data_IF_545224829142
#
_entry.id   IF_545224829142
#
_cell.length_a   1.000
_cell.length_b   1.000
_cell.length_c   1.000
_cell.angle_alpha   90.00
_cell.angle_beta   90.00
_cell.angle_gamma   90.00
#
_symmetry.space_group_name_H-M   'P 1'
#
loop_
_entity.id
_entity.type
_entity.pdbx_description
1 polymer ?
#
# COMPACT_ATOMS: atom_id res chain seq x y z
N UNK A 1 -11.83 18.30 10.69
CA UNK A 1 -11.88 16.79 10.04
C UNK A 1 -10.75 16.00 10.61
N UNK A 2 -10.36 14.70 10.14
CA UNK A 2 -9.81 13.83 10.88
C UNK A 2 -8.73 14.27 11.14
N UNK A 3 -7.57 15.20 9.81
CA UNK A 3 -6.65 15.53 9.98
C UNK A 3 -6.19 16.36 10.94
N UNK A 4 -7.25 17.64 11.25
CA UNK A 4 -7.27 18.75 11.90
C UNK A 4 -7.49 18.50 13.09
N UNK A 5 -8.05 17.28 13.72
CA UNK A 5 -8.63 16.68 14.93
C UNK A 5 -7.37 15.88 15.73
N UNK A 6 -6.37 15.12 14.76
CA UNK A 6 -4.89 14.42 15.08
C UNK A 6 -3.87 15.23 15.48
N UNK A 7 -3.81 16.85 14.59
CA UNK A 7 -3.13 17.87 15.34
C UNK A 7 -3.66 18.39 15.86
N UNK A 8 -4.68 18.52 17.07
CA UNK A 8 -5.33 19.16 17.39
C UNK A 8 -4.61 18.07 18.90
N UNK A 9 -4.95 16.78 18.70
CA UNK A 9 -4.05 15.88 19.57
C UNK A 9 -3.29 15.82 19.79
N UNK A 10 -1.95 16.44 19.10
CA UNK A 10 -0.44 16.36 18.98
C UNK A 10 0.03 14.86 17.99
N UNK A 11 -1.05 15.09 17.96
CA UNK A 11 -0.68 13.39 16.57
C UNK A 11 -0.46 13.76 15.45
N UNK A 12 0.99 14.13 15.07
CA UNK A 12 1.61 14.38 14.12
C UNK A 12 2.08 13.02 12.94
N UNK A 13 0.97 12.57 12.19
CA UNK A 13 2.16 11.79 10.99
C UNK A 13 2.72 12.05 9.98
N UNK A 14 3.35 11.55 9.50
CA UNK A 14 4.33 11.95 8.40
C UNK A 14 3.13 12.09 6.77
N UNK A 15 2.36 11.30 7.23
CA UNK A 15 1.45 11.45 5.48
C UNK A 15 -0.35 10.73 6.98
N UNK A 16 -0.81 10.92 5.92
CA UNK A 16 -2.48 10.70 6.14
C UNK A 16 -2.70 10.20 4.81
N UNK A 17 -3.50 8.86 4.95
CA UNK A 17 -3.56 7.88 3.81
C UNK A 17 -5.17 7.40 3.95
N UNK A 18 -5.69 7.59 2.10
CA UNK A 18 -6.98 6.56 2.18
C UNK A 18 -6.83 5.81 1.69
N UNK A 19 -7.16 4.23 1.86
CA UNK A 19 -7.61 3.04 1.66
C UNK A 19 -8.54 3.01 0.51
N UNK A 20 -8.42 1.79 -0.20
CA UNK A 20 -9.46 0.93 -0.59
C UNK A 20 -11.31 1.82 -0.51
N UNK A 21 -11.87 1.96 -1.90
CA UNK A 21 -13.15 2.60 -1.61
C UNK A 21 -13.36 4.15 -2.01
N UNK A 22 -12.18 5.36 -2.48
CA UNK A 22 -12.25 5.98 -2.42
C UNK A 22 -13.23 6.65 -3.91
N UNK A 23 -13.01 5.82 -4.75
CA UNK A 23 -13.70 5.53 -6.03
C UNK A 23 -15.22 4.80 -5.87
N UNK A 24 -16.01 5.18 -7.10
CA UNK A 24 -17.21 4.85 -7.59
C UNK A 24 -17.46 3.34 -7.29
N UNK A 25 -18.37 3.06 -7.23
CA UNK A 25 -19.07 1.54 -7.34
C UNK A 25 -20.17 0.82 -6.88
N UNK A 26 -20.91 0.28 -7.28
CA UNK A 26 -22.16 0.15 -7.72
C UNK A 26 -22.96 -0.52 -6.53
N UNK A 27 -21.86 -1.12 -5.64
CA UNK A 27 -23.08 -2.24 -4.62
C UNK A 27 -22.65 -1.73 -3.06
N UNK A 28 -22.07 -0.16 -3.46
CA UNK A 28 -20.92 -0.04 -1.68
C UNK A 28 -20.11 -0.41 -0.85
N UNK A 29 -19.64 -2.06 -2.30
CA UNK A 29 -18.87 -2.39 -1.06
C UNK A 29 -17.03 -2.14 -1.96
N UNK A 30 -16.45 -1.75 -1.68
CA UNK A 30 -14.87 -1.56 -2.49
C UNK A 30 -14.64 -2.17 -3.19
N UNK A 31 -14.43 -3.67 -3.00
CA UNK A 31 -14.16 -4.51 -4.73
C UNK A 31 -15.42 -4.55 -5.79
N UNK A 32 -16.09 -3.73 -5.71
CA UNK A 32 -17.14 -3.98 -6.75
C UNK A 32 -16.91 -2.39 -7.59
N UNK A 33 -15.66 -1.85 -7.27
CA UNK A 33 -15.69 -0.58 -7.84
C UNK A 33 -14.10 -0.98 -8.40
N UNK A 34 -13.01 -1.81 -8.25
CA UNK A 34 -11.89 -1.96 -8.34
C UNK A 34 -11.64 -1.95 -10.11
N UNK A 35 -11.28 -1.07 -11.31
CA UNK A 35 -11.70 -0.60 -12.66
C UNK A 35 -11.81 0.45 -12.91
N UNK A 36 -12.69 1.63 -11.84
CA UNK A 36 -13.55 1.94 -11.99
C UNK A 36 -12.54 3.87 -11.98
N UNK A 37 -11.78 3.49 -10.71
CA UNK A 37 -10.58 4.41 -10.86
C UNK A 37 -10.84 6.24 -11.01
N UNK A 38 -12.64 5.92 -10.64
CA UNK A 38 -13.22 8.04 -10.57
C UNK A 38 -13.42 8.05 -9.32
N UNK A 39 -13.18 9.48 -8.90
CA UNK A 39 -13.37 9.52 -7.45
C UNK A 39 -15.14 9.82 -7.30
N UNK A 40 -15.35 8.76 -6.23
CA UNK A 40 -16.64 8.84 -5.86
C UNK A 40 -17.42 10.08 -5.41
N UNK A 41 -17.95 11.15 -6.50
CA UNK A 41 -18.64 12.46 -5.82
C UNK A 41 -19.58 12.44 -5.28
N UNK A 42 -19.86 11.64 -4.92
CA UNK A 42 -20.91 11.21 -3.60
C UNK A 42 -20.04 11.81 -2.12
N UNK A 43 -19.47 11.08 -1.02
CA UNK A 43 -18.08 10.90 -0.39
C UNK A 43 -17.38 12.07 -0.69
N UNK A 44 -16.69 12.38 -1.83
CA UNK A 44 -16.11 13.54 -1.97
C UNK A 44 -16.47 14.58 -3.50
N UNK A 45 -17.45 15.27 -2.89
CA UNK A 45 -17.98 16.26 -4.22
C UNK A 45 -16.89 17.05 -4.72
N UNK A 46 -15.67 17.44 -4.32
CA UNK A 46 -14.76 18.19 -4.73
C UNK A 46 -12.86 17.48 -5.52
N UNK A 47 -13.54 15.94 -5.14
CA UNK A 47 -12.15 15.28 -5.26
C UNK A 47 -11.30 14.94 -3.68
N UNK A 48 -10.60 14.32 -4.35
CA UNK A 48 -9.40 13.99 -2.97
C UNK A 48 -8.92 15.51 -2.67
N UNK A 49 -8.10 16.48 -3.65
CA UNK A 49 -7.72 17.77 -3.43
C UNK A 49 -7.80 18.49 -2.47
N UNK A 50 -8.88 18.46 -1.70
CA UNK A 50 -9.04 19.40 -0.53
C UNK A 50 -8.72 18.50 0.67
N UNK A 51 -8.72 16.99 0.48
CA UNK A 51 -7.89 16.10 1.52
C UNK A 51 -6.10 16.47 1.66
N UNK A 52 -5.56 16.90 0.20
CA UNK A 52 -4.17 16.90 0.27
C UNK A 52 -3.98 18.14 1.00
N UNK A 53 -4.84 18.93 0.59
CA UNK A 53 -3.93 20.52 0.85
C UNK A 53 -4.79 20.19 2.04
N UNK A 54 -5.22 19.95 3.21
CA UNK A 54 -5.31 19.94 4.43
C UNK A 54 -4.47 18.68 5.36
N UNK A 55 -3.98 18.11 4.31
CA UNK A 55 -3.05 17.23 4.92
C UNK A 55 -1.49 18.07 4.84
N UNK A 56 -1.43 19.25 3.63
CA UNK A 56 -0.35 20.11 2.90
C UNK A 56 -0.09 20.41 3.79
N UNK A 57 -1.17 21.49 4.82
CA UNK A 57 -1.15 22.41 5.60
C UNK A 57 -0.77 22.39 6.65
N UNK A 58 -0.57 20.92 7.52
CA UNK A 58 0.39 20.28 8.51
C UNK A 58 1.99 19.87 8.21
N UNK A 59 2.17 19.92 6.67
CA UNK A 59 3.39 19.19 5.95
C UNK A 59 2.90 17.93 6.13
N UNK A 60 2.58 17.27 6.01
CA UNK A 60 1.90 15.98 5.64
C UNK A 60 1.94 15.18 4.37
N UNK A 61 2.06 14.09 3.78
CA UNK A 61 1.66 13.43 2.87
C UNK A 61 0.68 13.26 2.63
N UNK A 62 0.05 12.59 1.48
CA UNK A 62 -1.18 11.84 1.01
C UNK A 62 -0.90 10.34 0.37
N UNK A 63 -1.20 9.48 0.89
CA UNK A 63 -1.39 8.35 0.43
C UNK A 63 -2.50 7.58 -0.15
N UNK A 64 -2.48 7.41 -0.94
CA UNK A 64 -4.13 7.13 -2.12
C UNK A 64 -3.63 5.71 -3.05
N UNK A 65 -4.66 4.57 -2.32
CA UNK A 65 -4.53 3.16 -2.42
C UNK A 65 -5.31 2.51 -3.99
N UNK A 66 -4.46 2.18 -4.88
CA UNK A 66 -5.14 1.46 -6.21
C UNK A 66 -4.77 0.03 -5.75
N UNK A 67 -5.45 -0.73 -6.86
CA UNK A 67 -5.47 -1.92 -7.08
C UNK A 67 -5.83 -2.09 -9.19
N UNK A 68 -4.40 -1.38 -9.30
CA UNK A 68 -4.73 -1.09 -11.25
C UNK A 68 -4.64 -2.48 -11.72
N UNK A 69 -4.41 -3.68 -11.39
CA UNK A 69 -4.34 -4.73 -11.99
C UNK A 69 -5.57 -5.83 -11.53
N UNK A 70 -6.38 -5.55 -10.86
CA UNK A 70 -7.40 -5.86 -10.98
C UNK A 70 -8.65 -5.42 -11.52
N UNK A 71 -9.79 -5.92 -12.09
CA UNK A 71 -11.13 -5.46 -12.40
C UNK A 71 -12.05 -5.83 -12.26
N UNK A 72 -12.54 -5.39 -11.68
CA UNK A 72 -14.37 -6.31 -11.40
C UNK A 72 -15.16 -6.28 -12.45
N UNK A 73 -16.15 -6.99 -12.68
CA UNK A 73 -17.25 -7.15 -13.54
C UNK A 73 -18.32 -5.87 -13.37
N UNK A 74 -18.73 -5.52 -14.44
CA UNK A 74 -19.56 -4.01 -14.97
C UNK A 74 -19.10 -2.99 -14.50
N UNK A 75 -17.38 -2.55 -14.15
CA UNK A 75 -16.84 -1.31 -14.10
C UNK A 75 -16.75 -0.86 -15.14
N UNK A 76 -16.09 0.07 -15.08
CA UNK A 76 -15.71 0.96 -16.23
C UNK A 76 -15.04 0.30 -17.65
N UNK A 77 -13.63 -0.04 -16.94
CA UNK A 77 -12.84 -0.77 -17.85
C UNK A 77 -13.23 -1.98 -18.66
N UNK A 78 -14.04 -2.97 -17.78
CA UNK A 78 -14.68 -4.07 -17.78
C UNK A 78 -15.92 -3.90 -19.10
N UNK A 79 -16.56 -2.92 -19.04
CA UNK A 79 -17.43 -2.74 -20.39
C UNK A 79 -16.45 -2.20 -21.83
N UNK A 80 -15.96 -0.89 -21.10
CA UNK A 80 -15.43 -0.22 -22.46
C UNK A 80 -13.98 -0.84 -23.12
N UNK A 81 -13.58 -1.53 -22.23
CA UNK A 81 -12.00 -2.24 -23.02
C UNK A 81 -12.11 -3.18 -22.57
N UNK A 82 -12.54 -4.24 -22.98
CA UNK A 82 -12.52 -5.28 -22.85
C UNK A 82 -11.24 -6.52 -23.39
N UNK A 83 -10.56 -5.79 -24.59
CA UNK A 83 -9.81 -5.95 -25.27
C UNK A 83 -8.30 -5.80 -24.40
N UNK A 84 -8.20 -5.37 -23.08
CA UNK A 84 -7.43 -4.95 -22.15
C UNK A 84 -7.32 -6.01 -20.99
N UNK A 85 -8.45 -6.76 -21.14
CA UNK A 85 -8.77 -7.55 -19.80
C UNK A 85 -8.34 -9.23 -20.41
N UNK A 86 -8.06 -10.08 -19.37
CA UNK A 86 -8.13 -11.34 -19.01
C UNK A 86 -9.22 -11.99 -18.56
N UNK A 87 -9.90 -12.92 -19.14
CA UNK A 87 -11.36 -13.20 -18.05
C UNK A 87 -11.10 -14.72 -18.01
N UNK A 88 -12.20 -15.39 -16.84
CA UNK A 88 -11.90 -16.46 -16.35
C UNK A 88 -13.36 -17.21 -16.24
N UNK A 89 -13.73 -18.13 -16.57
CA UNK A 89 -15.20 -18.74 -16.46
C UNK A 89 -15.85 -18.68 -14.87
N UNK A 90 -16.64 -18.46 -14.64
CA UNK A 90 -17.09 -17.97 -13.28
C UNK A 90 -16.73 -17.38 -12.50
N UNK A 91 -15.65 -16.48 -12.88
CA UNK A 91 -14.81 -15.07 -11.68
C UNK A 91 -15.43 -14.31 -12.23
N UNK A 92 -15.62 -12.86 -11.24
CA UNK A 92 -16.14 -11.98 -11.71
C UNK A 92 -15.05 -10.85 -11.76
N UNK A 93 -14.02 -11.15 -11.04
CA UNK A 93 -12.65 -10.59 -11.12
C UNK A 93 -12.17 -10.99 -12.74
N UNK A 94 -11.12 -9.75 -13.53
CA UNK A 94 -10.32 -9.78 -14.69
C UNK A 94 -9.00 -9.38 -14.34
N UNK A 95 -8.06 -10.18 -14.96
CA UNK A 95 -6.91 -9.35 -15.21
C UNK A 95 -6.91 -8.20 -16.49
N UNK A 96 -6.18 -6.51 -15.57
CA UNK A 96 -6.00 -6.27 -16.87
C UNK A 96 -4.53 -6.44 -17.28
N UNK A 97 -4.10 -6.56 -18.87
CA UNK A 97 -2.95 -7.02 -18.95
C UNK A 97 -1.82 -5.89 -19.49
N UNK A 98 -1.28 -5.78 -18.26
CA UNK A 98 0.28 -5.10 -18.34
C UNK A 98 1.27 -4.97 -19.63
N UNK A 99 0.72 -6.67 -19.71
CA UNK A 99 1.80 -6.88 -21.36
C UNK A 99 1.53 -6.09 -22.42
N UNK A 100 -0.37 -5.69 -22.28
CA UNK A 100 -0.73 -4.87 -23.73
C UNK A 100 -0.27 -3.42 -23.69
N UNK A 101 -0.05 -2.82 -24.60
CA UNK A 101 0.96 -1.57 -24.79
C UNK A 101 -0.05 -0.36 -24.59
N UNK A 102 -1.37 -0.81 -24.93
CA UNK A 102 -2.25 0.20 -25.43
C UNK A 102 -3.49 0.70 -23.60
N UNK A 103 -3.20 -0.39 -22.92
CA UNK A 103 -3.71 -0.75 -21.60
C UNK A 103 -2.49 -0.05 -20.44
N UNK A 104 -1.30 -0.38 -20.68
CA UNK A 104 -0.43 0.06 -20.24
C UNK A 104 0.10 1.46 -20.53
N UNK A 105 -0.41 2.31 -21.34
CA UNK A 105 -0.35 3.41 -21.86
C UNK A 105 -1.54 4.46 -21.07
N UNK A 106 -2.55 3.54 -20.98
CA UNK A 106 -3.78 4.26 -20.45
C UNK A 106 -3.67 4.55 -19.55
N UNK A 107 -3.04 3.57 -18.67
CA UNK A 107 -2.72 3.50 -16.83
C UNK A 107 -2.19 4.42 -16.60
N UNK A 108 -0.74 4.58 -17.31
CA UNK A 108 0.28 5.21 -17.13
C UNK A 108 -0.38 6.73 -17.17
N UNK A 109 -0.84 7.24 -17.69
CA UNK A 109 -1.98 8.29 -18.09
C UNK A 109 -2.60 8.69 -17.40
N UNK A 110 -3.46 7.74 -17.03
CA UNK A 110 -4.66 7.81 -16.03
C UNK A 110 -4.08 7.85 -14.71
N UNK A 111 -3.27 7.20 -14.15
CA UNK A 111 -2.78 7.68 -12.45
C UNK A 111 -1.83 8.69 -12.72
N UNK A 112 -1.22 9.16 -13.81
CA UNK A 112 -0.17 9.82 -13.40
C UNK A 112 -0.81 11.46 -13.52
N UNK A 113 -2.26 11.55 -13.79
CA UNK A 113 -3.09 13.12 -14.47
C UNK A 113 -3.63 12.50 -12.83
N UNK A 114 -4.17 11.68 -12.42
CA UNK A 114 -4.79 11.40 -10.86
C UNK A 114 -3.55 12.27 -9.60
N UNK A 115 -2.62 11.59 -10.15
CA UNK A 115 -1.79 12.13 -9.07
C UNK A 115 -1.46 13.44 -8.72
N UNK A 116 -1.44 13.94 -10.00
CA UNK A 116 -1.29 16.05 -10.01
C UNK A 116 -2.63 16.28 -9.97
N UNK A 117 -3.50 15.62 -10.26
CA UNK A 117 -4.66 16.63 -10.50
C UNK A 117 -5.13 16.34 -8.92
N UNK A 118 -5.15 14.92 -7.53
CA UNK A 118 -5.77 15.16 -6.84
C UNK A 118 -4.63 15.59 -5.76
N UNK A 119 -3.11 15.35 -6.06
CA UNK A 119 -1.97 15.84 -5.32
C UNK A 119 -1.39 15.04 -4.28
N UNK A 120 -1.23 13.72 -5.21
CA UNK A 120 -0.68 12.74 -4.23
C UNK A 120 0.22 12.23 -4.30
N UNK A 121 1.08 12.18 -2.77
CA UNK A 121 2.50 12.21 -3.02
C UNK A 121 2.73 10.99 -2.42
N UNK A 122 2.12 9.79 -2.00
CA UNK A 122 2.09 8.57 -1.80
C UNK A 122 1.46 8.08 -2.44
N UNK A 123 2.05 7.45 -3.76
CA UNK A 123 1.04 5.81 -4.56
C UNK A 123 0.90 4.80 -4.00
N UNK A 124 0.07 4.16 -3.11
CA UNK A 124 -0.10 3.10 -3.03
C UNK A 124 -0.53 2.19 -3.95
N UNK A 125 -0.14 1.10 -4.54
CA UNK A 125 -0.39 -0.21 -5.30
C UNK A 125 -0.73 -1.61 -4.71
N UNK A 126 -2.01 -1.86 -4.55
CA UNK A 126 -2.38 -3.50 -3.82
C UNK A 126 -2.37 -4.14 -4.99
N UNK A 127 -2.71 -5.65 -4.44
CA UNK A 127 -2.92 -6.50 -5.43
C UNK A 127 -3.37 -7.64 -4.92
N UNK A 128 -4.71 -7.79 -5.02
CA UNK A 128 -5.61 -8.64 -3.51
C UNK A 128 -6.08 -9.83 -5.11
N UNK A 129 -5.41 -11.03 -5.73
CA UNK A 129 -6.41 -11.91 -6.19
C UNK A 129 -4.71 -12.77 -7.01
N UNK A 130 -5.25 -14.12 -6.64
CA UNK A 130 -4.25 -14.36 -7.56
C UNK A 130 -4.54 -14.57 -9.13
N UNK A 131 -2.98 -14.00 -10.00
CA UNK A 131 -3.25 -13.65 -11.74
C UNK A 131 -2.40 -15.39 -12.36
N UNK A 132 -1.49 -15.80 -11.80
CA UNK A 132 -1.59 -17.20 -11.92
C UNK A 132 -2.65 -17.72 -13.18
N UNK A 133 -3.56 -18.28 -12.63
CA UNK A 133 -4.35 -18.92 -13.42
C UNK A 133 -4.81 -17.71 -15.21
N UNK A 134 -5.16 -16.70 -14.49
CA UNK A 134 -5.03 -15.75 -15.60
C UNK A 134 -3.90 -15.52 -17.05
N UNK A 135 -2.48 -15.50 -16.19
CA UNK A 135 -1.47 -15.82 -17.06
C UNK A 135 -1.33 -16.76 -17.63
N UNK A 136 -1.63 -17.84 -17.50
CA UNK A 136 -1.79 -19.58 -18.12
C UNK A 136 -3.18 -19.97 -18.96
N UNK A 137 -3.89 -18.36 -19.19
CA UNK A 137 -4.78 -18.68 -19.90
C UNK A 137 -4.52 -17.60 -21.45
N UNK A 138 -3.42 -16.83 -20.76
CA UNK A 138 -3.20 -16.12 -21.57
C UNK A 138 -1.86 -16.92 -23.20
N UNK A 139 -1.37 -17.44 -22.11
CA UNK A 139 -0.54 -18.70 -22.29
C UNK A 139 0.16 -19.27 -24.01
N UNK A 140 0.63 -19.00 -24.61
CA UNK A 140 0.35 -20.06 -26.17
C UNK A 140 0.96 -21.32 -25.84
N UNK A 141 0.88 -22.46 -26.05
CA UNK A 141 1.12 -24.02 -24.95
C UNK A 141 3.20 -24.05 -25.78
N UNK A 142 3.46 -23.44 -26.27
CA UNK A 142 5.13 -23.56 -26.40
C UNK A 142 5.66 -22.45 -26.09
N UNK A 143 5.22 -20.97 -25.12
CA UNK A 143 5.22 -20.21 -24.15
C UNK A 143 5.03 -20.31 -23.33
N UNK A 144 4.67 -21.22 -22.60
CA UNK A 144 4.31 -21.04 -21.03
C UNK A 144 5.35 -20.24 -20.37
N UNK A 145 4.67 -19.28 -19.66
CA UNK A 145 5.17 -18.07 -18.43
C UNK A 145 5.49 -16.77 -19.16
N UNK A 146 5.24 -16.41 -20.26
CA UNK A 146 5.29 -15.19 -21.30
C UNK A 146 4.40 -14.29 -20.67
N UNK A 147 3.40 -14.35 -20.53
CA UNK A 147 2.43 -13.93 -20.05
C UNK A 147 2.42 -13.18 -19.06
N UNK A 148 3.10 -13.72 -18.03
CA UNK A 148 3.91 -13.39 -16.97
C UNK A 148 4.83 -12.24 -16.67
N UNK A 149 5.56 -12.83 -17.53
CA UNK A 149 6.81 -11.93 -17.71
C UNK A 149 6.68 -10.90 -18.13
N UNK A 150 5.68 -10.97 -19.56
CA UNK A 150 5.24 -9.06 -19.89
C UNK A 150 4.40 -8.80 -19.12
N UNK A 151 4.17 -9.02 -18.24
CA UNK A 151 2.80 -8.43 -17.23
C UNK A 151 3.62 -7.68 -16.15
N UNK A 152 4.73 -8.13 -15.78
CA UNK A 152 5.81 -7.84 -14.71
C UNK A 152 6.60 -6.70 -15.43
N UNK A 153 7.36 -6.77 -16.43
CA UNK A 153 7.74 -6.08 -17.13
C UNK A 153 6.73 -4.64 -17.79
N UNK A 154 5.46 -5.30 -17.80
CA UNK A 154 4.78 -4.01 -17.58
C UNK A 154 4.53 -3.32 -16.53
N UNK A 155 4.28 -3.82 -15.67
CA UNK A 155 4.57 -2.97 -13.85
C UNK A 155 5.84 -2.40 -13.63
N UNK A 156 7.13 -3.00 -14.47
CA UNK A 156 8.18 -2.11 -13.97
C UNK A 156 8.46 -0.65 -14.62
N UNK A 157 7.55 -1.01 -16.15
CA UNK A 157 7.71 0.18 -16.79
C UNK A 157 6.47 1.41 -16.40
N UNK A 158 5.30 0.57 -15.59
CA UNK A 158 4.40 1.67 -15.54
C UNK A 158 4.95 2.37 -13.97
N UNK A 159 5.38 1.44 -12.92
CA UNK A 159 5.83 2.56 -11.49
C UNK A 159 7.34 3.16 -12.58
N UNK A 160 8.56 3.26 -13.00
CA UNK A 160 9.23 3.92 -13.40
C UNK A 160 8.72 5.07 -14.11
N UNK A 161 7.51 4.95 -15.09
CA UNK A 161 7.12 6.07 -16.13
C UNK A 161 6.45 7.13 -14.57
N UNK A 162 5.66 6.61 -13.41
CA UNK A 162 5.07 7.24 -12.73
C UNK A 162 6.12 8.16 -12.12
N UNK A 163 7.26 7.65 -11.56
CA UNK A 163 8.40 8.50 -10.62
C UNK A 163 9.15 9.22 -11.64
N UNK A 164 8.75 8.98 -12.57
CA UNK A 164 9.42 10.01 -14.45
C UNK A 164 8.40 10.95 -14.20
N UNK A 165 7.19 11.36 -14.09
CA UNK A 165 6.31 11.70 -14.49
C UNK A 165 5.95 12.88 -13.50
N UNK A 166 6.33 12.20 -12.35
CA UNK A 166 5.71 12.88 -10.85
C UNK A 166 6.88 12.83 -9.59
N UNK A 167 7.96 13.96 -10.01
CA UNK A 167 9.23 13.87 -9.23
C UNK A 167 8.92 13.91 -8.00
N UNK A 168 9.57 13.40 -6.61
CA UNK A 168 9.26 13.36 -5.43
C UNK A 168 8.15 12.33 -5.11
N UNK A 169 7.36 11.57 -6.41
CA UNK A 169 6.59 10.72 -5.71
C UNK A 169 6.90 9.53 -4.78
N UNK A 170 6.71 8.71 -3.68
CA UNK A 170 6.97 7.88 -3.74
C UNK A 170 5.82 6.47 -4.29
N UNK A 171 6.38 5.45 -4.31
CA UNK A 171 4.87 4.51 -4.27
C UNK A 171 5.36 3.40 -3.11
N UNK A 172 5.02 3.32 -2.55
CA UNK A 172 3.90 2.35 -1.57
C UNK A 172 3.49 0.89 -2.02
N UNK A 173 4.27 -0.09 -2.17
CA UNK A 173 4.44 -1.05 -2.66
C UNK A 173 3.49 -2.07 -1.72
N UNK A 174 2.41 -2.57 -2.49
CA UNK A 174 1.91 -3.89 -1.84
C UNK A 174 1.15 -5.05 -2.38
N UNK A 175 1.14 -6.24 -1.81
CA UNK A 175 0.00 -7.32 -2.92
C UNK A 175 -0.52 -8.35 -2.00
N UNK A 176 -1.53 -7.83 -0.78
CA UNK A 176 -2.09 -8.34 -0.08
C UNK A 176 -0.82 -8.61 1.03
N UNK A 177 -0.06 -7.59 1.50
CA UNK A 177 0.87 -7.24 2.73
C UNK A 177 2.66 -7.58 1.18
N UNK A 178 3.20 -8.15 2.10
CA UNK A 178 4.53 -8.55 1.20
C UNK A 178 4.73 -9.38 0.31
N UNK A 179 3.81 -10.05 -0.65
CA UNK A 179 4.38 -11.02 -1.54
C UNK A 179 5.01 -10.23 -2.79
N UNK A 180 5.07 -9.15 -2.88
CA UNK A 180 5.66 -8.34 -3.86
C UNK A 180 6.82 -7.79 -3.61
N UNK A 181 7.71 -8.43 -2.53
CA UNK A 181 8.47 -7.87 -1.88
C UNK A 181 10.12 -8.76 -2.67
N UNK A 182 10.59 -8.22 -3.68
CA UNK A 182 11.77 -8.34 -4.33
C UNK A 182 12.82 -7.66 -4.67
N UNK A 183 14.05 -7.38 -5.25
CA UNK A 183 14.74 -6.44 -5.54
C UNK A 183 14.56 -5.34 -6.51
N UNK A 184 13.77 -5.83 -7.76
CA UNK A 184 13.61 -5.26 -8.76
C UNK A 184 12.49 -4.42 -8.55
N UNK A 185 11.31 -4.56 -7.31
CA UNK A 185 10.27 -3.74 -6.82
C UNK A 185 10.91 -2.84 -5.78
N UNK A 186 11.65 -2.69 -4.75
CA UNK A 186 11.60 -2.67 -3.82
C UNK A 186 13.26 -1.21 -4.35
N UNK A 187 13.51 -1.67 -5.75
CA UNK A 187 14.26 -0.33 -6.34
C UNK A 187 13.55 0.83 -6.58
N UNK A 188 12.18 0.87 -6.91
CA UNK A 188 10.96 1.64 -7.17
C UNK A 188 10.60 2.07 -6.12
N UNK A 189 10.09 1.03 -4.88
CA UNK A 189 8.73 1.44 -3.72
C UNK A 189 9.93 1.35 -2.54
N UNK A 190 8.29 1.20 -1.43
CA UNK A 190 8.82 1.36 -0.08
C UNK A 190 7.56 0.53 0.68
N UNK A 191 7.95 -1.13 0.63
CA UNK A 191 6.58 -1.57 0.94
C UNK A 191 6.27 -0.86 2.52
N UNK A 192 4.98 0.04 3.09
CA UNK A 192 4.74 0.46 3.99
C UNK A 192 3.90 -0.41 4.62
N UNK A 193 3.10 -1.12 4.00
CA UNK A 193 2.57 -2.52 4.40
C UNK A 193 3.08 -3.85 4.39
N UNK A 194 3.76 -4.45 4.92
CA UNK A 194 4.91 -5.52 4.51
C UNK A 194 4.31 -6.49 5.31
N UNK A 195 2.85 -6.73 5.66
CA UNK A 195 2.34 -7.80 5.71
C UNK A 195 1.12 -7.12 5.81
N UNK A 196 -0.34 -8.52 5.69
CA UNK A 196 -1.69 -8.92 6.12
C UNK A 196 -1.57 -9.07 7.00
N UNK A 197 -0.94 -10.12 7.93
CA UNK A 197 -0.75 -10.37 9.21
C UNK A 197 -1.44 -9.81 10.33
N UNK A 198 -2.24 -10.20 11.42
CA UNK A 198 -3.23 -9.90 11.72
C UNK A 198 -3.26 -8.13 12.81
N UNK A 199 -3.42 -7.47 12.45
CA UNK A 199 -3.24 -5.84 13.25
C UNK A 199 -2.64 -6.10 15.13
N UNK A 200 -3.45 -7.46 15.36
CA UNK A 200 -3.03 -7.65 17.16
C UNK A 200 -2.36 -8.75 16.91
N UNK A 201 -1.71 -9.29 16.28
CA UNK A 201 -0.33 -10.19 16.27
C UNK A 201 0.83 -9.59 16.58
N UNK A 202 1.64 -9.13 17.53
CA UNK A 202 2.82 -8.32 17.82
C UNK A 202 3.70 -9.40 17.66
N UNK A 203 3.67 -10.56 17.86
CA UNK A 203 4.87 -11.32 18.08
C UNK A 203 5.38 -11.74 16.15
N UNK A 204 4.10 -11.47 15.60
CA UNK A 204 4.58 -11.83 14.32
C UNK A 204 5.30 -10.78 13.52
N UNK A 205 4.99 -9.55 14.26
CA UNK A 205 5.34 -8.49 13.40
C UNK A 205 6.71 -8.22 14.12
N UNK A 206 7.89 -8.93 14.70
CA UNK A 206 8.77 -9.32 15.11
C UNK A 206 9.43 -9.91 14.39
N UNK A 207 8.76 -11.19 13.98
CA UNK A 207 9.91 -12.24 13.12
C UNK A 207 9.87 -11.53 11.71
N UNK A 208 9.00 -10.71 11.51
CA UNK A 208 9.19 -9.80 10.10
C UNK A 208 10.31 -9.09 10.03
N UNK A 209 10.46 -8.18 11.19
CA UNK A 209 11.54 -7.52 11.34
C UNK A 209 12.87 -8.18 11.32
N UNK A 210 12.59 -9.61 12.13
CA UNK A 210 13.87 -10.23 12.19
C UNK A 210 14.64 -10.50 10.78
N UNK A 211 13.83 -11.12 9.93
CA UNK A 211 13.95 -11.46 8.73
C UNK A 211 13.99 -10.38 7.75
N UNK A 212 13.52 -9.01 7.48
CA UNK A 212 13.65 -8.16 6.64
C UNK A 212 14.42 -7.22 6.82
N UNK A 213 14.87 -6.68 8.21
CA UNK A 213 16.30 -5.45 7.86
C UNK A 213 17.41 -5.93 8.00
N UNK A 214 17.60 -7.26 7.57
CA UNK A 214 18.76 -7.75 6.94
C UNK A 214 19.04 -7.21 5.90
N UNK A 215 18.19 -6.55 4.25
CA UNK A 215 18.62 -6.45 3.49
C UNK A 215 17.21 -5.00 3.15
N UNK A 216 16.36 -4.89 4.31
CA UNK A 216 15.07 -3.72 3.70
C UNK A 216 14.48 -3.28 4.77
N UNK A 217 15.78 -2.57 5.21
CA UNK A 217 15.23 -1.43 6.41
C UNK A 217 14.36 -0.51 6.53
N UNK A 218 13.81 -0.11 4.86
CA UNK A 218 12.75 1.05 4.69
C UNK A 218 11.51 -0.32 4.46
N UNK A 219 11.20 -0.32 5.64
CA UNK A 219 9.25 -1.32 5.43
C UNK A 219 9.02 -1.00 6.80
N UNK A 220 7.43 -0.82 6.35
CA UNK A 220 6.40 -0.63 7.22
C UNK A 220 5.51 -1.69 7.66
N UNK A 221 5.40 -1.72 9.06
CA UNK A 221 3.56 -2.27 8.90
C UNK A 221 2.93 -1.60 10.13
N UNK A 222 1.50 -2.40 10.02
CA UNK A 222 0.07 -1.09 10.37
C UNK A 222 0.10 -1.51 12.04
N UNK A 223 -0.12 -0.80 12.78
CA UNK A 223 -0.74 -0.57 14.49
C UNK A 223 -1.42 -0.43 14.63
N UNK A 224 -2.59 -1.19 15.08
CA UNK A 224 -4.26 -1.18 15.57
C UNK A 224 -4.54 -0.69 16.87
N UNK A 225 -3.05 -0.56 17.69
CA UNK A 225 -3.14 -0.86 19.28
C UNK A 225 -2.14 0.17 19.73
N UNK A 226 -2.16 1.32 20.49
CA UNK A 226 -1.23 2.32 21.13
C UNK A 226 -0.58 1.49 22.16
N UNK A 227 -1.04 0.54 22.94
CA UNK A 227 -0.06 -0.33 23.80
C UNK A 227 0.95 -0.09 23.39
N UNK A 228 2.60 0.05 24.67
CA UNK A 228 3.52 0.12 24.12
C UNK A 228 4.29 -1.34 23.94
N UNK A 229 3.89 -2.48 24.18
CA UNK A 229 4.09 -3.66 23.98
C UNK A 229 3.70 -3.46 21.88
N UNK A 230 2.72 -3.54 22.09
CA UNK A 230 2.19 -3.77 20.53
C UNK A 230 2.50 -2.57 19.46
N UNK A 231 2.60 -1.34 20.04
CA UNK A 231 3.38 0.12 19.02
C UNK A 231 4.92 -0.82 18.95
N UNK A 232 5.54 -1.32 20.11
CA UNK A 232 7.38 -1.30 19.83
C UNK A 232 7.44 -2.55 19.17
N UNK A 233 6.33 -3.57 18.90
CA UNK A 233 6.48 -4.66 18.21
C UNK A 233 6.38 -4.28 16.44
N UNK A 234 5.28 -3.49 16.34
CA UNK A 234 4.97 -2.70 14.91
C UNK A 234 6.16 -1.43 14.54
N UNK A 235 6.73 -1.32 15.48
CA UNK A 235 8.47 -0.48 14.91
C UNK A 235 9.50 -1.04 14.11
N UNK A 236 9.40 -0.41 12.86
CA UNK A 236 10.61 -0.18 11.49
C UNK A 236 10.67 0.87 11.18
N UNK A 237 11.26 0.62 9.82
CA UNK A 237 11.36 2.22 9.17
C UNK A 237 9.66 2.76 8.82
N UNK A 238 8.66 2.15 8.81
CA UNK A 238 8.00 2.86 8.75
C UNK A 238 6.90 2.38 9.93
N UNK A 239 5.97 3.26 10.26
CA UNK A 239 4.86 2.43 11.19
C UNK A 239 3.49 3.25 10.85
N UNK A 240 2.46 2.72 10.61
CA UNK A 240 1.35 2.72 10.12
C UNK A 240 -0.05 2.76 10.93
N UNK A 241 -0.26 3.67 11.72
CA UNK A 241 -1.28 3.93 12.48
C UNK A 241 -2.60 3.92 11.83
N UNK A 242 -3.26 2.36 12.37
CA UNK A 242 -4.28 2.20 12.30
C UNK A 242 -5.92 2.30 13.39
N UNK A 243 -5.47 3.56 13.59
CA UNK A 243 -5.95 4.24 15.38
C UNK A 243 -7.15 4.63 15.50
N UNK A 244 -8.35 3.86 16.02
CA UNK A 244 -9.90 4.66 16.12
C UNK A 244 -9.46 5.50 17.58
N UNK A 245 -9.70 6.67 16.87
CA UNK A 245 -10.12 8.04 18.09
C UNK A 245 -11.42 7.63 18.43
N UNK A 246 -11.61 6.95 18.99
CA UNK A 246 -13.03 6.51 20.07
C UNK A 246 -12.97 7.24 21.40
N UNK A 247 -14.01 7.43 22.28
CA UNK A 247 -13.71 8.18 23.77
C UNK A 247 -13.08 7.67 24.74
N UNK A 248 -12.30 6.40 24.48
CA UNK A 248 -11.52 5.31 25.08
C UNK A 248 -10.60 5.21 24.67
N UNK A 249 -9.88 6.28 23.99
CA UNK A 249 -8.70 5.69 23.23
C UNK A 249 -7.47 6.22 24.01
N UNK A 250 -6.75 5.69 24.13
CA UNK A 250 -5.38 5.83 25.03
C UNK A 250 -4.63 7.07 24.19
N UNK A 251 -5.11 8.33 24.32
CA UNK A 251 -3.79 9.61 23.91
C UNK A 251 -2.67 9.64 24.18
N UNK A 252 -2.74 9.63 25.78
CA UNK A 252 -1.20 9.53 26.57
C UNK A 252 -0.51 8.60 25.78
N UNK A 253 -0.63 7.18 26.03
CA UNK A 253 0.34 6.03 25.05
C UNK A 253 0.48 6.56 23.87
N UNK A 254 -0.11 6.95 22.94
CA UNK A 254 -0.18 6.88 21.75
C UNK A 254 1.06 8.44 21.40
N UNK A 255 0.76 9.18 22.79
CA UNK A 255 1.70 10.28 22.12
C UNK A 255 3.06 9.80 22.83
N UNK A 256 3.18 9.28 23.98
CA UNK A 256 4.88 8.79 24.66
C UNK A 256 5.10 7.63 23.18
N UNK A 257 4.26 6.93 22.89
CA UNK A 257 4.70 6.19 21.53
C UNK A 257 5.35 6.66 20.81
N UNK A 258 4.71 7.60 20.11
CA UNK A 258 5.13 8.12 18.92
C UNK A 258 6.31 9.55 19.36
N UNK A 259 6.61 9.86 19.76
CA UNK A 259 7.83 10.76 20.77
C UNK A 259 9.29 9.35 20.54
N UNK A 260 8.85 8.26 21.35
CA UNK A 260 9.93 7.00 21.48
C UNK A 260 10.26 6.86 19.94
N UNK A 261 9.26 6.82 18.98
CA UNK A 261 9.65 6.17 17.37
C UNK A 261 10.55 7.52 16.53
N UNK A 262 9.97 9.07 16.94
CA UNK A 262 10.70 9.66 16.47
C UNK A 262 11.80 10.00 16.70
N UNK A 263 12.12 9.91 18.14
CA UNK A 263 13.67 9.54 18.60
C UNK A 263 14.66 8.61 18.34
N UNK A 264 14.05 7.32 17.60
CA UNK A 264 14.41 5.98 17.20
C UNK A 264 14.99 5.73 15.71
N UNK A 265 13.49 6.75 14.85
CA UNK A 265 13.72 6.04 13.44
C UNK A 265 15.07 6.71 12.46
N UNK A 266 15.41 7.27 13.26
CA UNK A 266 16.60 7.61 12.72
C UNK A 266 17.54 6.32 12.58
N UNK A 267 17.56 6.14 13.76
CA UNK A 267 18.55 4.80 13.81
C UNK A 267 18.27 3.29 13.09
N UNK A 268 16.56 3.39 12.88
CA UNK A 268 16.32 1.84 12.10
C UNK A 268 16.59 2.00 10.48
N UNK A 269 17.26 2.62 10.32
CA UNK A 269 18.12 2.68 8.64
C UNK A 269 19.56 2.48 9.21
N UNK A 270 19.84 2.53 10.22
CA UNK A 270 20.98 1.67 10.19
C UNK A 270 21.54 0.23 10.01
N UNK A 271 22.56 -0.17 10.35
CA UNK A 271 23.30 -1.48 10.50
C UNK A 271 22.21 -2.09 11.42
N UNK A 272 21.76 -3.24 11.23
CA UNK A 272 20.92 -4.27 11.90
C UNK A 272 21.55 -5.49 12.39
N UNK A 273 21.63 -5.48 13.46
CA UNK A 273 21.89 -6.84 14.29
C UNK A 273 20.69 -7.20 14.84
N UNK A 274 20.56 -8.50 15.08
CA UNK A 274 19.70 -9.49 15.73
C UNK A 274 20.45 -10.16 16.89
N UNK A 275 19.88 -9.34 18.14
CA UNK A 275 20.44 -9.84 19.36
C UNK A 275 20.49 -11.44 19.83
N UNK A 276 19.32 -12.55 19.71
CA UNK A 276 18.75 -13.34 20.09
C UNK A 276 18.22 -14.10 18.65
N UNK A 277 18.25 -15.18 19.14
CA UNK A 277 17.72 -16.49 17.66
C UNK A 277 16.20 -15.76 17.22
N UNK A 278 16.07 -16.22 16.03
CA UNK A 278 14.73 -16.15 15.38
C UNK A 278 13.68 -16.86 16.62
N UNK A 279 12.59 -16.09 17.18
CA UNK A 279 11.41 -16.63 18.20
C UNK A 279 10.27 -16.44 17.96
N UNK A 280 9.30 -17.73 17.20
CA UNK A 280 8.16 -17.31 17.08
C UNK A 280 6.95 -17.60 18.22
N UNK A 281 8.01 -17.86 19.56
CA UNK A 281 6.90 -18.60 20.14
C UNK A 281 6.65 -17.19 21.43
N UNK A 282 5.47 -17.16 21.93
CA UNK A 282 5.44 -16.64 23.16
C UNK A 282 6.24 -16.29 24.42
N UNK A 283 6.92 -17.68 24.14
CA UNK A 283 7.93 -17.43 25.60
C UNK A 283 9.10 -16.85 25.21
N UNK A 284 9.46 -16.65 24.11
CA UNK A 284 10.68 -16.59 23.55
C UNK A 284 10.86 -15.18 23.89
N UNK A 285 12.10 -14.55 23.90
CA UNK A 285 12.81 -13.00 24.21
C UNK A 285 13.45 -12.45 22.82
N UNK A 286 12.72 -11.43 22.28
CA UNK A 286 13.45 -10.83 20.66
C UNK A 286 14.14 -9.61 21.18
N UNK A 287 15.27 -9.35 20.71
CA UNK A 287 16.34 -8.13 21.09
C UNK A 287 17.08 -8.18 19.62
N UNK A 288 16.69 -6.62 19.28
CA UNK A 288 17.60 -6.34 18.44
C UNK A 288 18.52 -4.27 18.38
N UNK A 289 19.20 -4.78 17.96
CA UNK A 289 20.18 -3.44 17.54
C UNK A 289 20.56 -3.08 16.13
N UNK A 290 20.24 -1.50 16.14
CA UNK A 290 20.57 -0.60 15.22
C UNK A 290 21.82 0.48 15.64
#
# INVERSE_FOLDING_TARGET
>A
GMIERLHQFGLEPDACWIDAGWYENATGQWWSGVGTWTVNRKNFPRGLRPVTEAAKKYGQGFVVWFEPERVYEGTWLDREHKDWLTYLPGNRNRLLDLGNPKALEWLIGHVSNFIRDEGVTIYRQDFNFDPAPYWKAMDAPDRVGMAEMKHIEGLYKFWDALLERNPGLLIDNCASGGRRIDLETTSRSIPLWRTDYQYYEPNGYQCHTYGLHFFLPASGTGNGDPRKYWFRSAMGGAVVMGWELTAGFNLRGALEDMAAFRELRDYLYGDYYPLTADATGDDAWAAFQW
#
